data_IF_541853168342
#
_entry.id   IF_541853168342
#
_cell.length_a   1.000
_cell.length_b   1.000
_cell.length_c   1.000
_cell.angle_alpha   90.00
_cell.angle_beta   90.00
_cell.angle_gamma   90.00
#
_symmetry.space_group_name_H-M   'P 1'
#
loop_
_entity.id
_entity.type
_entity.pdbx_description
1 polymer ?
#
# COMPACT_ATOMS: atom_id res chain seq x y z
N UNK A 1 -10.84 -5.29 10.18
CA UNK A 1 -11.01 -6.24 9.13
C UNK A 1 -9.84 -7.16 9.34
N UNK A 2 -10.36 -8.64 9.47
CA UNK A 2 -9.26 -9.82 9.53
C UNK A 2 -10.45 -11.13 9.61
N UNK A 3 -10.30 -11.58 8.43
CA UNK A 3 -11.25 -12.72 8.14
C UNK A 3 -10.41 -13.26 6.80
N UNK A 4 -8.99 -13.02 6.59
CA UNK A 4 -7.98 -13.48 5.54
C UNK A 4 -7.75 -14.32 5.75
N UNK A 5 -7.61 -15.43 7.32
CA UNK A 5 -7.14 -16.70 7.66
C UNK A 5 -8.89 -17.69 7.29
N UNK A 6 -9.83 -17.13 6.65
CA UNK A 6 -11.02 -17.67 5.91
C UNK A 6 -11.50 -17.88 5.02
N UNK A 7 -11.03 -16.95 4.46
CA UNK A 7 -11.10 -17.04 2.63
C UNK A 7 -9.76 -18.43 1.81
N UNK A 8 -10.52 -18.83 1.43
CA UNK A 8 -9.80 -19.93 0.08
C UNK A 8 -8.71 -18.90 -0.40
N UNK A 9 -7.69 -19.80 -1.08
CA UNK A 9 -6.40 -18.88 -1.54
C UNK A 9 -6.91 -17.88 -3.05
N UNK A 10 -7.85 -18.62 -3.63
CA UNK A 10 -8.43 -17.96 -4.99
C UNK A 10 -9.07 -16.81 -4.63
N UNK A 11 -10.28 -16.83 -3.51
CA UNK A 11 -10.29 -15.35 -2.83
C UNK A 11 -9.41 -14.29 -2.85
N UNK A 12 -7.94 -14.69 -2.00
CA UNK A 12 -7.17 -13.94 -1.32
C UNK A 12 -6.91 -13.63 -2.60
N UNK A 13 -6.28 -14.79 -3.75
CA UNK A 13 -5.88 -13.87 -4.84
C UNK A 13 -6.48 -13.25 -5.88
N UNK A 14 -7.89 -13.24 -5.55
CA UNK A 14 -8.83 -12.49 -6.51
C UNK A 14 -8.62 -11.16 -5.59
N UNK A 15 -8.67 -11.28 -4.27
CA UNK A 15 -8.50 -9.79 -3.70
C UNK A 15 -7.55 -9.02 -3.66
N UNK A 16 -6.10 -9.34 -3.82
CA UNK A 16 -5.07 -8.95 -4.35
C UNK A 16 -4.96 -8.30 -5.79
N UNK A 17 -5.74 -8.74 -6.49
CA UNK A 17 -6.04 -8.48 -7.84
C UNK A 17 -6.88 -7.11 -7.88
N UNK A 18 -7.77 -7.16 -7.13
CA UNK A 18 -8.99 -5.95 -7.21
C UNK A 18 -8.20 -4.71 -6.40
N UNK A 19 -7.34 -5.18 -5.30
CA UNK A 19 -6.52 -3.99 -4.70
C UNK A 19 -5.84 -3.25 -6.07
N UNK A 20 -4.64 -4.24 -6.32
CA UNK A 20 -4.17 -3.74 -7.65
C UNK A 20 -4.58 -2.86 -8.79
N UNK A 21 -6.04 -3.34 -9.13
CA UNK A 21 -6.39 -2.33 -9.90
C UNK A 21 -7.18 -0.84 -9.39
N UNK A 22 -7.60 -1.06 -8.27
CA UNK A 22 -7.78 0.43 -7.49
C UNK A 22 -6.73 1.19 -6.32
N UNK A 23 -5.46 1.14 -7.13
CA UNK A 23 -4.81 1.51 -6.81
C UNK A 23 -4.52 2.94 -7.55
N UNK A 24 -4.51 2.91 -8.48
CA UNK A 24 -4.49 3.89 -9.60
C UNK A 24 -5.26 4.91 -9.08
N UNK A 25 -6.72 4.62 -8.88
CA UNK A 25 -7.77 5.64 -8.63
C UNK A 25 -7.30 6.37 -7.14
N UNK A 26 -6.80 5.86 -6.67
CA UNK A 26 -5.90 6.56 -4.95
C UNK A 26 -5.28 8.37 -5.33
N UNK A 27 -5.98 8.91 -4.93
CA UNK A 27 -5.08 10.17 -5.73
C UNK A 27 -4.16 10.94 -4.30
N UNK A 28 -5.06 10.12 -2.94
CA UNK A 28 -4.65 10.72 -1.63
C UNK A 28 -3.50 9.82 -1.30
N UNK A 29 -2.39 9.87 -1.12
CA UNK A 29 -1.07 9.25 -0.56
C UNK A 29 -1.54 8.24 0.81
N UNK A 30 -2.07 8.81 1.93
CA UNK A 30 -2.20 8.35 3.35
C UNK A 30 -3.18 7.22 2.83
N UNK A 31 -4.91 7.12 1.97
CA UNK A 31 -5.33 6.30 1.48
C UNK A 31 -4.51 5.06 0.91
N UNK A 32 -3.79 5.49 0.07
CA UNK A 32 -2.70 4.87 -1.26
C UNK A 32 -1.98 3.80 0.29
N UNK A 33 -1.20 4.60 1.00
CA UNK A 33 -0.34 3.64 1.40
C UNK A 33 -1.03 2.72 2.80
N UNK A 34 -2.00 3.07 2.38
CA UNK A 34 -3.05 2.02 3.90
C UNK A 34 -3.51 0.59 2.91
N UNK A 35 -4.31 1.16 1.44
CA UNK A 35 -4.40 0.18 0.20
C UNK A 35 -3.32 -0.94 -0.02
N UNK A 36 -1.82 0.11 0.01
CA UNK A 36 -0.85 -0.96 -0.07
C UNK A 36 -0.19 -1.95 1.39
N UNK A 37 -0.74 -1.52 2.41
CA UNK A 37 -0.63 -2.25 3.60
C UNK A 37 -1.71 -3.48 3.77
N UNK A 38 -2.64 -3.36 3.32
CA UNK A 38 -3.84 -4.20 3.08
C UNK A 38 -3.08 -5.14 1.78
N UNK A 39 -2.96 -4.47 1.06
CA UNK A 39 -2.47 -5.61 -0.48
C UNK A 39 -1.11 -6.94 0.52
N UNK A 40 -0.27 -6.05 1.31
CA UNK A 40 0.91 -6.74 2.08
C UNK A 40 0.42 -7.96 2.88
N UNK A 41 -0.38 -7.87 3.57
CA UNK A 41 -1.57 -8.40 4.41
C UNK A 41 -1.70 -9.93 3.71
N UNK A 42 -2.60 -9.45 2.36
CA UNK A 42 -2.52 -10.59 1.79
C UNK A 42 -1.42 -11.46 0.85
N UNK A 43 -0.38 -10.56 1.04
CA UNK A 43 1.04 -11.45 0.00
C UNK A 43 1.38 -12.20 1.42
N UNK A 44 1.41 -11.59 2.88
CA UNK A 44 2.15 -12.50 3.77
C UNK A 44 0.75 -13.95 4.43
N UNK A 45 -0.31 -13.52 4.59
CA UNK A 45 -1.11 -15.00 4.50
C UNK A 45 -1.07 -15.60 3.34
N UNK A 46 -0.88 -15.44 1.84
CA UNK A 46 -0.73 -16.50 0.73
C UNK A 46 0.40 -16.81 0.98
N UNK A 47 1.45 -16.17 1.80
CA UNK A 47 3.20 -16.79 2.01
C UNK A 47 3.10 -17.88 3.11
N UNK A 48 2.11 -17.41 4.39
CA UNK A 48 2.49 -18.04 4.80
C UNK A 48 1.64 -19.96 5.11
N UNK A 49 0.78 -19.55 4.15
CA UNK A 49 0.21 -21.07 3.31
C UNK A 49 0.90 -21.78 2.49
N UNK A 50 1.67 -21.35 2.06
CA UNK A 50 3.04 -21.90 1.05
C UNK A 50 4.32 -21.72 1.33
N UNK A 51 4.73 -22.47 2.97
CA UNK A 51 5.80 -22.58 3.52
C UNK A 51 6.51 -21.39 3.15
N UNK A 52 6.21 -19.88 3.25
CA UNK A 52 7.00 -18.93 3.34
C UNK A 52 7.65 -18.80 2.17
N UNK A 53 6.66 -18.70 0.55
CA UNK A 53 7.28 -18.84 -0.82
C UNK A 53 5.80 -17.69 -1.34
N UNK A 54 6.37 -17.54 -2.67
CA UNK A 54 5.33 -17.04 -3.28
C UNK A 54 4.39 -17.95 -4.39
N UNK A 55 4.59 -19.07 -4.63
CA UNK A 55 4.22 -20.49 -5.13
C UNK A 55 2.87 -19.75 -5.55
N UNK A 56 1.37 -19.21 -4.77
CA UNK A 56 0.49 -19.21 -4.94
C UNK A 56 0.25 -17.56 -5.96
N UNK A 57 1.16 -16.81 -6.10
CA UNK A 57 1.43 -15.73 -6.68
C UNK A 57 2.47 -15.75 -7.92
N UNK A 58 2.81 -16.96 -8.19
CA UNK A 58 3.52 -17.54 -9.90
C UNK A 58 2.85 -17.05 -10.85
N UNK A 59 1.14 -17.67 -10.87
CA UNK A 59 0.44 -17.52 -12.57
C UNK A 59 -0.09 -16.23 -12.69
N UNK A 60 -0.08 -15.24 -11.56
CA UNK A 60 0.09 -13.94 -11.73
C UNK A 60 1.04 -12.74 -13.06
N UNK A 61 2.03 -13.92 -12.80
CA UNK A 61 3.60 -13.37 -13.69
C UNK A 61 2.97 -13.35 -15.62
N UNK A 62 1.86 -14.42 -15.44
CA UNK A 62 1.09 -14.16 -16.85
C UNK A 62 -0.21 -14.00 -17.03
N UNK A 63 -0.79 -12.96 -16.30
CA UNK A 63 -1.48 -12.36 -16.00
C UNK A 63 -2.41 -11.36 -17.14
N UNK A 64 -2.94 -11.58 -17.98
CA UNK A 64 -4.02 -10.40 -18.84
C UNK A 64 -3.56 -8.87 -18.54
N UNK A 65 -3.61 -8.38 -17.53
CA UNK A 65 -3.73 -7.26 -16.60
C UNK A 65 -2.49 -7.02 -17.28
N UNK A 66 -1.83 -6.01 -17.57
CA UNK A 66 -0.23 -5.39 -17.81
C UNK A 66 0.08 -5.08 -15.82
N UNK A 67 -0.87 -4.20 -15.25
CA UNK A 67 -0.50 -3.80 -14.08
C UNK A 67 -0.47 -4.38 -13.14
N UNK A 68 -1.28 -5.60 -12.73
CA UNK A 68 -1.44 -7.03 -12.06
C UNK A 68 0.08 -8.01 -11.98
N UNK A 69 0.75 -8.03 -13.77
CA UNK A 69 1.74 -8.74 -14.03
C UNK A 69 2.71 -7.87 -13.54
N UNK A 70 3.00 -6.80 -13.76
CA UNK A 70 3.96 -6.10 -13.25
C UNK A 70 3.93 -6.05 -11.72
N UNK A 71 2.94 -5.89 -10.72
CA UNK A 71 2.71 -5.32 -9.56
C UNK A 71 3.35 -7.14 -9.22
N UNK A 72 2.43 -7.96 -9.59
CA UNK A 72 3.43 -9.46 -9.27
C UNK A 72 4.46 -9.48 -9.28
N UNK A 73 5.24 -9.07 -10.17
CA UNK A 73 7.31 -9.02 -10.76
C UNK A 73 7.56 -8.62 -9.29
N UNK A 74 7.21 -7.40 -9.13
CA UNK A 74 7.84 -7.04 -7.80
C UNK A 74 7.90 -7.71 -6.62
N UNK A 75 6.96 -8.88 -6.51
CA UNK A 75 7.28 -9.58 -5.05
C UNK A 75 8.30 -10.30 -5.37
N UNK A 76 8.66 -10.86 -6.18
CA UNK A 76 9.60 -11.73 -6.93
C UNK A 76 11.19 -11.03 -6.61
N UNK A 77 11.41 -9.88 -6.74
CA UNK A 77 12.10 -9.26 -6.60
C UNK A 77 13.69 -8.90 -5.64
N UNK A 78 13.31 -9.29 -4.55
CA UNK A 78 14.39 -9.98 -3.67
C UNK A 78 14.24 -12.05 -3.79
N UNK A 79 13.12 -12.45 -4.40
CA UNK A 79 13.01 -13.84 -3.76
C UNK A 79 13.63 -14.55 -4.79
N UNK A 80 13.46 -14.39 -5.86
CA UNK A 80 13.98 -14.81 -7.85
C UNK A 80 14.00 -13.37 -8.12
N UNK A 81 15.24 -12.67 -8.00
CA UNK A 81 15.79 -11.65 -9.32
C UNK A 81 15.20 -12.01 -10.96
N UNK A 82 16.03 -13.33 -11.10
CA UNK A 82 15.81 -13.81 -12.44
C UNK A 82 14.50 -13.92 -12.90
N UNK A 83 13.43 -14.09 -11.84
CA UNK A 83 11.79 -13.74 -12.58
C UNK A 83 11.06 -12.72 -12.53
N UNK A 84 11.88 -12.53 -11.87
CA UNK A 84 11.99 -10.44 -11.83
C UNK A 84 12.29 -9.89 -13.17
N UNK A 85 13.52 -9.82 -13.38
CA UNK A 85 14.25 -9.42 -14.16
C UNK A 85 13.55 -10.01 -15.71
N UNK A 86 13.23 -11.22 -15.94
CA UNK A 86 12.12 -12.21 -17.06
C UNK A 86 11.10 -11.50 -17.19
N UNK A 87 10.40 -11.40 -16.25
CA UNK A 87 9.03 -10.49 -16.46
C UNK A 87 9.14 -9.30 -16.86
N UNK A 88 9.49 -8.57 -16.42
CA UNK A 88 9.93 -6.82 -16.63
C UNK A 88 10.64 -7.05 -18.10
N UNK A 89 11.36 -7.62 -18.62
CA UNK A 89 12.11 -7.67 -20.37
C UNK A 89 10.55 -7.95 -21.19
N UNK A 90 9.68 -9.43 -20.73
CA UNK A 90 8.33 -9.21 -21.40
C UNK A 90 7.90 -7.78 -21.50
N UNK A 91 7.12 -7.26 -20.18
CA UNK A 91 6.74 -6.43 -20.07
C UNK A 91 6.98 -5.32 -21.00
N UNK A 92 8.76 -5.10 -21.18
CA UNK A 92 9.03 -3.94 -21.55
C UNK A 92 8.84 -3.54 -23.02
N UNK A 93 7.96 -4.58 -23.45
CA UNK A 93 7.89 -4.66 -25.10
C UNK A 93 6.50 -4.55 -25.45
N UNK A 94 5.55 -4.34 -24.53
CA UNK A 94 4.35 -4.90 -24.30
C UNK A 94 3.48 -3.16 -25.24
N UNK A 95 4.30 -1.93 -24.65
CA UNK A 95 3.99 -1.05 -25.26
C UNK A 95 2.64 -0.20 -23.88
N UNK A 96 2.90 1.07 -23.72
CA UNK A 96 1.79 2.04 -22.83
C UNK A 96 2.72 2.35 -21.40
N UNK A 97 2.20 2.41 -20.57
CA UNK A 97 2.89 3.34 -19.52
C UNK A 97 3.52 2.06 -18.94
N UNK A 98 2.61 0.88 -18.32
CA UNK A 98 4.13 -0.46 -17.92
C UNK A 98 4.90 -1.28 -18.62
N UNK A 99 5.09 -0.51 -20.11
CA UNK A 99 6.10 -0.80 -20.84
C UNK A 99 7.06 -0.03 -20.11
N UNK A 100 7.08 1.53 -20.38
CA UNK A 100 8.08 2.03 -20.06
C UNK A 100 8.17 2.21 -18.81
N UNK A 101 7.58 2.30 -17.67
CA UNK A 101 7.98 1.56 -16.00
C UNK A 101 9.24 -0.20 -16.07
N UNK A 102 8.60 -0.90 -16.68
CA UNK A 102 9.39 -1.63 -16.75
C UNK A 102 10.66 -1.48 -17.39
N UNK A 103 10.86 -1.03 -18.47
CA UNK A 103 11.91 -0.55 -19.22
C UNK A 103 12.91 0.34 -18.47
N UNK A 104 12.14 1.21 -17.43
CA UNK A 104 12.86 2.02 -16.75
C UNK A 104 13.50 1.54 -15.59
N UNK A 105 12.58 0.55 -15.00
CA UNK A 105 13.37 -0.25 -13.90
C UNK A 105 14.46 -1.59 -14.20
N UNK A 106 14.14 -1.88 -15.31
CA UNK A 106 15.58 -2.97 -15.87
C UNK A 106 16.86 -1.53 -16.34
N UNK A 107 16.31 -0.48 -16.92
CA UNK A 107 17.64 -0.09 -17.00
C UNK A 107 18.02 0.93 -15.79
N UNK A 108 17.49 0.71 -14.39
CA UNK A 108 18.07 1.09 -13.40
C UNK A 108 19.32 0.14 -13.03
N UNK A 109 20.40 1.35 -12.00
CA UNK A 109 21.21 -0.20 -11.22
C UNK A 109 20.63 -1.21 -10.67
N UNK A 110 21.49 -2.47 -10.50
CA UNK A 110 20.66 -3.51 -9.24
C UNK A 110 20.73 -2.26 -7.77
N UNK A 111 19.47 -2.16 -7.05
CA UNK A 111 19.56 -1.90 -5.50
C UNK A 111 20.73 -2.65 -5.34
N UNK A 112 21.50 -1.51 -4.84
CA UNK A 112 23.26 -2.31 -3.86
C UNK A 112 21.66 -3.10 -2.78
N UNK A 113 22.30 -3.94 -2.66
CA UNK A 113 21.40 -5.04 -1.40
C UNK A 113 22.18 -4.06 -0.40
N UNK A 114 20.83 -4.12 0.38
CA UNK A 114 20.41 -2.70 1.36
C UNK A 114 21.12 -3.24 2.17
N UNK A 115 22.63 -2.37 2.53
CA UNK A 115 23.61 -2.79 3.51
C UNK A 115 22.71 -2.50 4.64
N UNK A 116 22.75 -3.69 5.51
CA UNK A 116 21.71 -3.41 7.12
C UNK A 116 22.06 -2.05 7.67
N UNK A 117 21.19 -0.99 7.56
CA UNK A 117 21.09 0.00 8.06
C UNK A 117 21.50 -0.12 9.65
N UNK A 118 21.93 0.47 10.20
CA UNK A 118 22.25 0.36 11.82
C UNK A 118 20.91 0.48 12.20
N UNK A 119 20.59 0.06 13.40
CA UNK A 119 19.26 0.18 13.90
C UNK A 119 18.51 1.96 14.40
N UNK A 120 17.90 2.09 13.49
CA UNK A 120 17.43 3.77 13.68
C UNK A 120 16.91 3.77 15.67
N UNK A 121 17.90 4.82 16.33
CA UNK A 121 17.57 4.74 17.80
C UNK A 121 16.15 4.88 18.17
N UNK A 122 15.65 4.41 18.88
CA UNK A 122 14.44 4.44 19.62
C UNK A 122 13.71 5.69 19.68
N UNK A 123 14.90 6.77 20.14
CA UNK A 123 14.47 7.97 20.45
C UNK A 123 14.15 9.00 19.25
N UNK A 124 14.75 8.25 17.78
CA UNK A 124 14.44 9.22 16.81
C UNK A 124 13.30 9.74 16.27
N UNK A 125 13.82 11.33 16.12
CA UNK A 125 12.19 11.86 15.69
C UNK A 125 11.42 11.13 14.93
N UNK A 126 11.95 10.40 14.01
CA UNK A 126 10.79 9.34 13.31
C UNK A 126 10.02 8.52 14.14
N UNK A 127 9.88 8.13 14.80
CA UNK A 127 9.25 7.44 15.72
C UNK A 127 8.53 8.07 16.67
N UNK A 128 8.67 9.67 16.22
CA UNK A 128 7.72 10.36 17.76
C UNK A 128 6.42 10.05 16.89
N UNK A 129 5.88 9.52 16.03
CA UNK A 129 4.59 9.93 16.06
C UNK A 129 3.74 8.20 16.24
N UNK A 130 5.05 7.12 16.33
CA UNK A 130 4.45 6.12 16.81
C UNK A 130 4.33 6.00 18.55
N UNK A 131 5.13 7.06 19.21
CA UNK A 131 5.03 7.51 20.80
C UNK A 131 3.83 8.09 20.90
N UNK A 132 3.81 8.72 19.76
CA UNK A 132 2.73 9.80 20.32
C UNK A 132 1.50 9.89 19.12
N UNK A 133 0.85 8.53 19.27
CA UNK A 133 -0.42 8.20 18.28
C UNK A 133 -1.16 9.32 18.22
N UNK A 134 -2.23 9.76 16.78
CA UNK A 134 -3.28 10.56 16.64
C UNK A 134 -4.13 10.36 18.26
N UNK A 135 -4.73 11.87 18.83
CA UNK A 135 -6.03 11.26 19.00
C UNK A 135 -6.84 10.68 18.95
N UNK A 136 -7.71 10.03 19.80
CA UNK A 136 -8.99 9.08 19.42
C UNK A 136 -9.51 9.87 18.53
N UNK A 137 -10.05 9.03 17.32
CA UNK A 137 -10.90 9.76 16.71
C UNK A 137 -12.33 10.42 17.31
N UNK A 138 -12.53 11.54 16.73
CA UNK A 138 -13.53 12.58 16.69
C UNK A 138 -14.75 12.73 15.52
N UNK A 139 -15.94 12.17 16.52
CA UNK A 139 -16.94 12.79 14.96
C UNK A 139 -17.16 13.84 14.61
N UNK A 140 -17.68 13.91 13.37
CA UNK A 140 -17.51 15.49 12.90
C UNK A 140 -18.49 16.32 13.96
N UNK A 141 -19.27 15.88 14.40
CA UNK A 141 -19.99 17.03 15.30
C UNK A 141 -19.57 17.14 16.35
N UNK A 142 -19.06 16.86 16.83
CA UNK A 142 -17.83 17.00 18.04
C UNK A 142 -17.03 17.28 18.10
N UNK A 143 -16.53 17.68 17.06
CA UNK A 143 -15.15 18.63 16.00
C UNK A 143 -15.70 19.87 16.07
N UNK A 144 -16.90 20.15 15.11
CA UNK A 144 -18.17 21.17 14.68
C UNK A 144 -18.13 22.26 16.40
N UNK A 145 -18.75 21.26 17.40
CA UNK A 145 -18.91 21.64 18.64
C UNK A 145 -17.94 22.38 19.30
N UNK A 146 -16.50 21.57 18.87
CA UNK A 146 -15.23 21.95 19.66
C UNK A 146 -15.08 23.47 19.40
N UNK A 147 -14.71 23.29 17.62
CA UNK A 147 -14.53 24.61 17.52
C UNK A 147 -15.50 25.62 17.24
N UNK A 148 -16.74 25.43 17.41
CA UNK A 148 -17.70 26.60 17.57
C UNK A 148 -17.49 27.10 18.91
N UNK A 149 -17.25 26.51 20.12
CA UNK A 149 -16.68 26.89 21.52
C UNK A 149 -15.23 27.55 21.46
N UNK A 150 -14.65 27.07 20.46
CA UNK A 150 -12.93 27.47 20.97
C UNK A 150 -12.50 28.31 20.38
N UNK A 151 -13.19 28.66 19.06
CA UNK A 151 -12.89 29.62 17.90
C UNK A 151 -14.75 29.96 17.05
N UNK A 152 -15.52 31.06 17.68
CA UNK A 152 -16.93 31.31 17.35
C UNK A 152 -17.09 31.86 16.12
N UNK A 153 -16.10 32.98 15.57
CA UNK A 153 -16.09 33.88 14.29
C UNK A 153 -15.52 33.05 13.05
N UNK A 154 -14.45 32.06 13.44
CA UNK A 154 -14.02 31.52 12.46
C UNK A 154 -14.48 29.55 11.87
N UNK A 155 -15.10 29.39 13.41
CA UNK A 155 -15.42 27.56 13.35
C UNK A 155 -15.82 27.11 11.88
N UNK A 156 -16.46 27.74 11.13
CA UNK A 156 -17.20 27.36 9.55
C UNK A 156 -16.03 27.53 8.70
N UNK A 157 -14.99 28.33 8.55
CA UNK A 157 -13.44 28.19 7.85
C UNK A 157 -13.17 27.45 8.36
N UNK A 158 -12.80 27.16 9.53
CA UNK A 158 -11.76 26.32 10.04
C UNK A 158 -12.56 24.78 9.70
N UNK A 159 -13.66 24.46 9.94
CA UNK A 159 -14.14 23.44 9.54
C UNK A 159 -13.91 22.95 8.64
N UNK A 160 -14.48 24.04 7.46
CA UNK A 160 -14.42 23.86 5.65
C UNK A 160 -12.57 23.10 5.55
N UNK A 161 -12.04 23.67 5.79
CA UNK A 161 -10.50 23.75 5.89
C UNK A 161 -10.40 22.00 6.52
N UNK A 162 -10.32 21.63 7.64
CA UNK A 162 -10.39 20.40 8.27
C UNK A 162 -10.97 19.31 7.66
N UNK A 163 -12.37 19.41 6.79
CA UNK A 163 -13.37 18.58 6.24
C UNK A 163 -12.40 17.66 5.80
N UNK A 164 -11.51 17.55 4.61
CA UNK A 164 -10.96 16.84 3.80
C UNK A 164 -10.17 15.94 4.66
N UNK A 165 -9.50 16.62 6.00
CA UNK A 165 -8.93 15.73 6.80
C UNK A 165 -9.13 14.58 8.07
N UNK A 166 -10.71 15.32 8.39
CA UNK A 166 -11.60 14.86 9.21
C UNK A 166 -12.17 13.17 8.43
N UNK A 167 -11.75 13.25 7.20
CA UNK A 167 -12.51 12.11 6.44
C UNK A 167 -11.42 11.05 6.27
N UNK A 168 -10.00 11.61 6.95
CA UNK A 168 -9.07 10.69 6.61
C UNK A 168 -8.98 10.48 8.13
N UNK A 169 -8.92 11.03 9.53
CA UNK A 169 -9.18 10.65 10.79
C UNK A 169 -9.73 9.61 10.81
N UNK A 170 -9.04 8.28 11.52
CA UNK A 170 -9.46 6.97 12.32
C UNK A 170 -10.83 7.12 12.12
N UNK A 171 -12.05 6.46 11.69
CA UNK A 171 -13.42 6.77 12.40
C UNK A 171 -13.71 5.31 12.87
N UNK A 172 -13.97 5.16 14.12
CA UNK A 172 -14.66 3.96 14.60
C UNK A 172 -16.30 3.90 14.09
N UNK A 173 -16.47 2.83 13.97
CA UNK A 173 -18.08 2.37 14.33
C UNK A 173 -18.84 2.41 15.14
#
# INVERSE_FOLDING_TARGET
MSGLETRSDSELVQAWIDNVREHDAIEHVGAGNRHFGERMKIVDELMARSDGRLNLMLPLLEHSDLDVRYTAAFLFREADPTVFRKTLAGLSTMGGKVAADAARMLAAPPLAKSVPQPPIPEDHPLFWAARNPPAPSMPRDEVERRLSSLFPAEHKKLLSLLTPAIGLWPQPA
#
